data_IF_111092030777
#
_entry.id   IF_111092030777
#
_cell.length_a   1.000
_cell.length_b   1.000
_cell.length_c   1.000
_cell.angle_alpha   90.00
_cell.angle_beta   90.00
_cell.angle_gamma   90.00
#
_symmetry.space_group_name_H-M   'P 1'
#
loop_
_entity.id
_entity.type
_entity.pdbx_description
1 polymer ?
#
# COMPACT_ATOMS: atom_id res chain seq x y z
N UNK A 1 11.10 43.72 -20.18
CA UNK A 1 10.92 43.75 -18.66
C UNK A 1 10.00 43.39 -17.92
N UNK A 2 8.75 42.63 -18.80
CA UNK A 2 7.74 41.94 -18.23
C UNK A 2 7.15 40.55 -17.96
N UNK A 3 8.59 39.72 -17.75
CA UNK A 3 8.73 37.99 -17.91
C UNK A 3 8.91 37.87 -16.84
N UNK A 4 9.63 38.94 -15.33
CA UNK A 4 9.96 38.29 -14.36
C UNK A 4 9.57 38.25 -13.07
N UNK A 5 8.40 38.93 -13.41
CA UNK A 5 7.64 39.14 -11.57
C UNK A 5 6.18 38.10 -11.29
N UNK A 6 5.83 36.81 -11.85
CA UNK A 6 5.32 35.84 -12.07
C UNK A 6 5.84 34.62 -11.24
N UNK A 7 7.04 34.59 -10.86
CA UNK A 7 8.19 33.37 -10.49
C UNK A 7 8.39 33.32 -8.89
N UNK A 8 7.72 33.94 -8.11
CA UNK A 8 7.28 34.23 -6.55
C UNK A 8 6.40 33.55 -6.20
N UNK A 9 5.83 32.79 -6.28
CA UNK A 9 4.69 31.66 -5.35
C UNK A 9 5.05 31.02 -5.33
N UNK A 10 6.05 30.92 -3.94
CA UNK A 10 6.57 29.29 -3.55
C UNK A 10 5.56 28.45 -3.59
N UNK A 11 4.37 28.57 -2.76
CA UNK A 11 3.11 27.31 -2.58
C UNK A 11 2.07 28.55 -2.28
N UNK A 12 1.36 27.33 -2.56
CA UNK A 12 -0.32 28.06 -3.03
C UNK A 12 -1.73 26.85 -2.47
N UNK A 13 -2.34 27.49 -1.49
CA UNK A 13 -3.40 26.81 -0.92
C UNK A 13 -4.15 26.62 -1.80
N UNK A 14 -4.55 26.90 -3.01
CA UNK A 14 -5.26 26.31 -4.30
C UNK A 14 -4.74 25.03 -4.50
N UNK A 15 -3.27 24.93 -4.36
CA UNK A 15 -3.06 23.57 -4.74
C UNK A 15 -3.30 22.58 -4.05
N UNK A 16 -2.84 23.39 -2.09
CA UNK A 16 -3.00 22.00 -1.11
C UNK A 16 -4.98 21.67 -0.95
N UNK A 17 -5.67 22.52 -1.41
CA UNK A 17 -6.71 22.10 -1.54
C UNK A 17 -7.70 21.04 -2.86
N UNK A 18 -6.70 20.80 -3.45
CA UNK A 18 -6.80 19.62 -4.50
C UNK A 18 -5.94 19.23 -4.25
N UNK A 19 -5.01 18.89 -3.09
CA UNK A 19 -4.09 17.77 -2.77
C UNK A 19 -4.76 16.65 -1.74
N UNK A 20 -5.83 17.62 -0.63
CA UNK A 20 -6.78 16.92 0.23
C UNK A 20 -7.80 16.06 -0.31
N UNK A 21 -8.38 16.45 -1.16
CA UNK A 21 -9.59 15.53 -1.44
C UNK A 21 -9.02 14.35 -2.49
N UNK A 22 -8.08 14.22 -3.10
CA UNK A 22 -7.02 13.11 -3.47
C UNK A 22 -6.45 12.48 -2.64
N UNK A 23 -5.93 12.95 -1.24
CA UNK A 23 -5.38 12.36 -0.22
C UNK A 23 -6.10 11.38 0.42
N UNK A 24 -7.25 12.14 0.95
CA UNK A 24 -8.01 12.02 1.85
C UNK A 24 -8.82 10.65 1.31
N UNK A 25 -9.35 10.03 0.37
CA UNK A 25 -9.66 9.00 0.19
C UNK A 25 -8.99 7.65 0.10
N UNK A 26 -7.63 8.08 -0.62
CA UNK A 26 -6.28 7.29 -0.40
C UNK A 26 -5.98 6.41 0.95
N UNK A 27 -6.34 7.85 1.53
CA UNK A 27 -5.94 7.20 3.00
C UNK A 27 -6.70 6.58 3.81
N UNK A 28 -8.33 6.52 3.37
CA UNK A 28 -9.32 5.57 3.65
C UNK A 28 -9.25 4.49 3.07
N UNK A 29 -8.71 4.38 1.91
CA UNK A 29 -8.45 2.80 1.24
C UNK A 29 -7.24 1.76 2.05
N UNK A 30 -5.83 2.70 2.32
CA UNK A 30 -4.87 2.41 3.21
C UNK A 30 -5.15 1.77 4.53
N UNK A 31 -5.98 2.40 5.14
CA UNK A 31 -6.66 1.90 6.47
C UNK A 31 -7.55 1.17 6.61
N UNK A 32 -8.32 0.87 5.29
CA UNK A 32 -9.09 -0.11 5.34
C UNK A 32 -8.26 -1.89 4.55
N UNK A 33 -7.58 -1.65 3.85
CA UNK A 33 -6.17 -2.43 3.91
C UNK A 33 -5.94 -3.06 5.04
N UNK A 34 -5.43 -2.09 5.88
CA UNK A 34 -4.87 -2.37 7.14
C UNK A 34 -5.94 -2.92 8.27
N UNK A 35 -7.26 -2.63 8.68
CA UNK A 35 -7.94 -2.74 8.95
C UNK A 35 -8.64 -3.67 8.83
N UNK A 36 -8.39 -4.60 7.13
CA UNK A 36 -9.00 -6.20 6.56
C UNK A 36 -7.72 -7.17 7.54
N UNK A 37 -6.85 -6.57 7.29
CA UNK A 37 -5.41 -7.62 8.23
C UNK A 37 -5.82 -7.93 9.78
N UNK A 38 -5.97 -6.94 10.73
CA UNK A 38 -6.64 -6.33 12.13
C UNK A 38 -7.99 -7.62 12.39
N UNK A 39 -8.47 -7.40 10.98
CA UNK A 39 -9.96 -8.67 11.34
C UNK A 39 -9.29 -9.71 11.24
N UNK A 40 -8.86 -10.16 10.48
CA UNK A 40 -8.20 -11.25 10.42
C UNK A 40 -7.15 -12.18 11.12
N UNK A 41 -6.03 -11.18 12.35
CA UNK A 41 -5.60 -11.57 13.35
C UNK A 41 -6.73 -11.86 14.27
N UNK A 42 -7.69 -10.91 14.54
CA UNK A 42 -8.61 -11.38 15.74
C UNK A 42 -9.25 -12.46 15.04
N UNK A 43 -10.09 -12.65 14.03
CA UNK A 43 -10.76 -13.77 13.99
C UNK A 43 -9.83 -15.00 14.11
N UNK A 44 -8.57 -15.04 13.50
CA UNK A 44 -7.94 -15.97 13.73
C UNK A 44 -7.65 -16.48 15.36
N UNK A 45 -7.07 -15.11 16.10
CA UNK A 45 -7.11 -15.43 17.42
C UNK A 45 -8.07 -15.69 18.23
N UNK A 46 -9.26 -16.09 17.76
CA UNK A 46 -11.03 -16.57 18.16
C UNK A 46 -10.70 -17.66 17.94
N UNK A 47 -10.44 -18.49 16.84
CA UNK A 47 -10.22 -19.63 16.35
C UNK A 47 -9.47 -20.73 16.96
N UNK A 48 -8.27 -20.43 17.01
CA UNK A 48 -7.14 -20.68 18.27
C UNK A 48 -5.88 -19.80 18.31
N UNK A 49 -5.16 -19.78 18.69
CA UNK A 49 -3.74 -19.71 18.70
C UNK A 49 -2.94 -20.10 17.77
N UNK A 50 -3.36 -21.52 17.96
CA UNK A 50 -2.31 -22.08 16.21
C UNK A 50 -3.10 -21.26 14.66
N UNK A 51 -4.51 -21.19 14.78
CA UNK A 51 -4.50 -20.34 13.36
C UNK A 51 -4.08 -19.33 13.48
N UNK A 52 -3.61 -18.21 14.89
CA UNK A 52 -3.26 -16.87 14.75
C UNK A 52 -1.88 -16.67 14.11
N UNK A 53 -1.10 -18.00 14.80
CA UNK A 53 0.30 -17.70 14.55
C UNK A 53 0.71 -18.19 12.92
N UNK A 54 -0.44 -19.22 12.40
CA UNK A 54 -0.08 -19.79 11.30
C UNK A 54 -0.58 -18.57 10.00
N UNK A 55 -1.58 -17.56 10.64
CA UNK A 55 -2.50 -16.20 9.64
C UNK A 55 -1.13 -15.54 9.97
N UNK A 56 -0.34 -15.17 11.19
CA UNK A 56 0.30 -14.26 10.72
C UNK A 56 1.77 -14.80 10.12
N UNK A 57 2.24 -15.95 9.59
CA UNK A 57 3.33 -16.66 9.37
C UNK A 57 3.13 -16.33 8.05
N UNK A 58 1.81 -16.98 7.57
CA UNK A 58 1.20 -17.11 6.26
C UNK A 58 2.03 -15.78 5.57
N UNK A 59 1.21 -14.99 6.33
CA UNK A 59 0.75 -12.93 5.55
C UNK A 59 2.66 -12.52 5.63
N UNK A 60 3.40 -13.13 6.92
CA UNK A 60 4.87 -12.42 6.40
C UNK A 60 5.73 -12.96 4.83
N UNK A 61 5.18 -14.15 4.86
CA UNK A 61 5.79 -14.52 3.40
C UNK A 61 4.61 -13.93 2.11
N UNK A 62 3.46 -13.91 1.93
CA UNK A 62 2.75 -13.85 0.88
C UNK A 62 3.02 -12.12 1.12
N UNK A 63 2.90 -10.92 2.13
CA UNK A 63 3.08 -9.75 1.65
C UNK A 63 3.64 -9.11 1.44
N UNK A 64 5.73 -9.50 0.80
CA UNK A 64 6.68 -8.87 0.21
C UNK A 64 6.24 -9.10 -1.14
N UNK A 65 5.88 -10.55 -1.70
CA UNK A 65 5.42 -10.90 -3.07
C UNK A 65 4.21 -9.95 -3.47
N UNK A 66 2.96 -9.81 -2.87
CA UNK A 66 2.26 -8.81 -2.85
C UNK A 66 2.54 -7.67 -3.08
N UNK A 67 2.74 -6.95 -2.56
CA UNK A 67 3.57 -5.43 -2.59
C UNK A 67 4.56 -5.23 -3.12
N UNK A 68 5.12 -5.79 -3.32
CA UNK A 68 6.44 -6.46 -4.86
C UNK A 68 5.34 -6.37 -5.95
N UNK A 69 4.71 -6.66 -6.30
CA UNK A 69 3.54 -7.21 -7.85
C UNK A 69 2.37 -5.72 -7.40
N UNK A 70 2.17 -5.32 -6.73
CA UNK A 70 1.36 -3.64 -6.23
C UNK A 70 2.29 -2.78 -6.80
N UNK A 71 3.62 -2.56 -6.24
CA UNK A 71 4.22 -1.35 -6.50
C UNK A 71 4.48 -1.86 -7.84
N UNK A 72 4.86 -2.24 -8.68
CA UNK A 72 4.54 -2.68 -10.06
C UNK A 72 3.65 -2.06 -10.63
N UNK A 73 2.53 -2.29 -10.32
CA UNK A 73 1.64 -1.37 -10.92
C UNK A 73 1.30 -0.06 -10.73
N UNK A 74 1.52 0.82 -9.45
CA UNK A 74 2.13 1.89 -9.01
C UNK A 74 2.13 2.77 -10.28
N UNK A 75 3.09 2.75 -10.86
CA UNK A 75 3.12 3.42 -11.53
C UNK A 75 2.39 3.99 -12.84
N UNK A 76 1.12 3.19 -13.04
CA UNK A 76 -0.09 3.49 -13.88
C UNK A 76 -0.79 4.48 -13.55
N UNK A 77 -0.89 4.93 -12.44
CA UNK A 77 -1.17 6.49 -11.69
C UNK A 77 -0.86 7.62 -12.81
N UNK A 78 0.90 7.38 -12.37
CA UNK A 78 1.37 9.07 -12.23
C UNK A 78 1.60 8.63 -14.04
N UNK A 79 1.46 7.74 -14.73
CA UNK A 79 1.57 7.49 -16.24
C UNK A 79 0.56 8.25 -16.91
N UNK A 80 -1.12 7.53 -16.27
CA UNK A 80 -2.20 8.23 -17.18
C UNK A 80 -2.24 9.60 -16.77
N UNK A 81 -2.09 10.17 -15.42
CA UNK A 81 -2.10 11.47 -15.20
C UNK A 81 -0.91 12.36 -15.98
N UNK A 82 0.53 11.66 -16.38
CA UNK A 82 0.70 12.69 -17.26
C UNK A 82 0.37 13.02 -18.67
N UNK A 83 -0.27 11.90 -18.96
CA UNK A 83 -0.98 11.66 -20.82
C UNK A 83 -2.31 12.52 -20.33
N UNK A 84 -2.97 12.21 -19.57
CA UNK A 84 -4.10 13.82 -19.40
C UNK A 84 -3.58 15.06 -19.69
N UNK A 85 -2.33 15.14 -18.80
CA UNK A 85 -1.57 16.73 -18.69
C UNK A 85 -1.23 17.04 -20.33
N UNK A 86 -0.67 16.02 -20.87
CA UNK A 86 -0.75 15.85 -22.55
C UNK A 86 -1.85 16.25 -23.28
N UNK A 87 -2.64 16.63 -22.86
CA UNK A 87 -4.41 16.20 -23.21
C UNK A 87 -4.60 14.93 -24.41
N UNK A 88 -4.19 13.99 -23.95
CA UNK A 88 -3.84 12.82 -24.88
C UNK A 88 -4.87 11.97 -24.29
N UNK A 89 -5.94 11.90 -23.50
CA UNK A 89 -7.20 11.37 -23.13
C UNK A 89 -7.41 10.06 -24.12
N UNK A 90 -7.55 9.92 -25.71
CA UNK A 90 -7.57 8.92 -26.34
C UNK A 90 -6.77 7.80 -25.58
N UNK A 91 -5.90 7.62 -24.88
CA UNK A 91 -4.37 6.91 -25.13
C UNK A 91 -4.69 6.62 -23.72
N UNK A 92 -5.55 6.87 -22.61
CA UNK A 92 -5.59 6.75 -21.25
C UNK A 92 -6.03 4.70 -21.34
N UNK A 93 -7.37 4.97 -21.97
CA UNK A 93 -7.82 3.75 -21.96
C UNK A 93 -6.75 2.71 -22.54
N UNK A 94 -6.33 2.96 -23.85
CA UNK A 94 -5.14 1.84 -24.12
C UNK A 94 -4.03 1.36 -22.73
N UNK A 95 -3.77 2.66 -22.16
CA UNK A 95 -2.82 1.89 -20.97
C UNK A 95 -3.27 1.24 -19.61
N UNK A 96 -4.38 1.79 -19.83
CA UNK A 96 -5.71 1.25 -18.76
C UNK A 96 -5.68 -0.59 -18.61
N UNK A 97 -5.95 -0.38 -20.29
CA UNK A 97 -5.58 -2.26 -20.73
C UNK A 97 -3.91 -2.58 -20.60
N UNK A 98 -3.51 -1.96 -21.03
CA UNK A 98 -2.18 -2.45 -20.86
C UNK A 98 -1.48 -2.82 -19.18
N UNK A 99 -1.86 -2.09 -18.64
CA UNK A 99 -1.98 -2.12 -17.17
C UNK A 99 -2.68 -3.17 -16.59
N UNK A 100 -4.15 -3.74 -16.90
CA UNK A 100 -4.86 -5.20 -16.68
C UNK A 100 -3.83 -6.33 -17.05
N UNK A 101 -3.57 -6.00 -18.88
CA UNK A 101 -2.39 -7.10 -18.78
C UNK A 101 -1.17 -7.14 -18.11
N UNK A 102 -0.70 -6.47 -17.29
CA UNK A 102 0.69 -6.40 -16.89
C UNK A 102 0.02 -6.51 -15.41
N UNK A 103 -0.89 -6.80 -15.03
CA UNK A 103 -1.88 -7.13 -13.71
C UNK A 103 -1.36 -8.56 -14.02
N UNK A 104 -2.28 -8.90 -14.55
CA UNK A 104 -2.38 -10.34 -15.57
C UNK A 104 -0.85 -11.15 -15.35
N UNK A 105 0.39 -10.65 -15.92
CA UNK A 105 1.48 -11.20 -16.35
C UNK A 105 1.69 -11.27 -14.89
N UNK A 106 1.87 -10.27 -13.94
CA UNK A 106 2.59 -10.44 -12.42
C UNK A 106 1.94 -11.22 -11.89
N UNK A 107 0.40 -11.60 -11.69
CA UNK A 107 0.10 -12.89 -11.05
C UNK A 107 0.17 -14.17 -10.99
N UNK A 108 0.23 -13.94 -13.06
CA UNK A 108 1.24 -15.16 -13.17
C UNK A 108 2.59 -15.88 -13.03
N UNK A 109 3.16 -14.68 -12.82
CA UNK A 109 4.69 -14.97 -12.25
C UNK A 109 4.68 -15.20 -11.06
N UNK A 110 3.56 -14.40 -9.96
CA UNK A 110 3.29 -14.37 -8.29
C UNK A 110 2.91 -15.45 -8.12
N UNK A 111 2.19 -16.23 -8.50
CA UNK A 111 1.14 -17.28 -7.77
C UNK A 111 2.49 -18.35 -7.57
N UNK A 112 3.00 -18.92 -8.89
CA UNK A 112 3.95 -20.11 -8.56
C UNK A 112 4.90 -19.65 -7.47
N UNK A 113 5.42 -18.21 -7.54
CA UNK A 113 6.42 -18.00 -6.58
C UNK A 113 5.84 -18.13 -4.69
N UNK A 114 4.43 -17.79 -4.66
CA UNK A 114 3.54 -18.26 -3.86
C UNK A 114 3.58 -19.55 -3.41
N UNK A 115 3.23 -20.05 -4.31
CA UNK A 115 2.84 -21.51 -4.25
C UNK A 115 4.31 -22.45 -3.54
N UNK A 116 5.14 -22.34 -4.63
CA UNK A 116 6.75 -22.87 -4.12
C UNK A 116 7.21 -22.80 -2.15
N UNK A 117 6.72 -20.64 -2.15
CA UNK A 117 7.35 -20.67 -0.86
C UNK A 117 6.66 -21.16 0.41
N UNK A 118 5.17 -21.46 -0.04
CA UNK A 118 4.04 -22.07 1.02
C UNK A 118 5.02 -23.46 1.88
N UNK A 119 5.85 -24.17 1.04
CA UNK A 119 6.66 -25.24 1.76
C UNK A 119 7.71 -25.02 3.02
N UNK A 120 8.37 -23.54 2.65
CA UNK A 120 9.13 -23.11 3.05
C UNK A 120 9.22 -23.08 4.93
N UNK A 121 7.81 -23.06 5.41
CA UNK A 121 7.14 -22.91 6.72
C UNK A 121 7.77 -24.49 7.36
N UNK A 122 7.61 -25.51 6.83
CA UNK A 122 8.73 -26.74 7.48
C UNK A 122 9.93 -26.63 7.89
N UNK A 123 10.87 -25.95 7.41
CA UNK A 123 12.41 -25.24 7.78
C UNK A 123 12.62 -24.10 8.60
N UNK A 124 11.18 -23.68 8.93
CA UNK A 124 11.01 -22.35 10.11
C UNK A 124 10.66 -22.93 11.37
N UNK A 125 9.42 -24.01 11.39
CA UNK A 125 9.12 -24.34 12.59
C UNK A 125 8.82 -25.92 12.65
N UNK A 126 9.13 -26.25 13.50
CA UNK A 126 8.87 -27.74 13.15
C UNK A 126 7.36 -28.21 14.37
N UNK A 127 6.79 -27.09 14.69
CA UNK A 127 5.00 -27.11 14.44
C UNK A 127 4.35 -27.57 13.43
N UNK A 128 4.37 -28.62 13.01
CA UNK A 128 4.20 -29.37 11.64
C UNK A 128 2.27 -28.95 11.58
N UNK A 129 1.91 -28.62 12.79
CA UNK A 129 -0.20 -27.96 12.86
C UNK A 129 -0.19 -26.54 12.04
N UNK A 130 0.53 -25.80 12.79
CA UNK A 130 1.11 -24.21 12.27
C UNK A 130 1.63 -24.19 11.00
N UNK A 131 2.90 -25.13 10.58
CA UNK A 131 2.97 -25.01 8.99
C UNK A 131 2.05 -25.45 7.86
N UNK A 132 1.48 -26.43 8.00
CA UNK A 132 0.44 -27.14 7.35
C UNK A 132 -0.61 -25.98 7.54
N UNK A 133 -1.24 -25.12 8.07
CA UNK A 133 -2.00 -24.17 8.18
C UNK A 133 -1.84 -22.96 7.43
N UNK A 134 -0.42 -22.18 8.04
CA UNK A 134 0.39 -21.29 7.02
C UNK A 134 0.29 -21.48 5.53
N UNK A 135 0.92 -22.82 5.66
CA UNK A 135 0.61 -23.54 3.83
C UNK A 135 -0.63 -23.40 3.23
N UNK A 136 -1.95 -23.72 4.03
CA UNK A 136 -3.04 -23.64 3.51
C UNK A 136 -3.41 -22.49 3.30
N UNK A 137 -3.16 -21.12 4.22
CA UNK A 137 -3.46 -20.07 4.24
C UNK A 137 -2.92 -19.02 2.83
N UNK A 138 -1.62 -19.25 2.76
CA UNK A 138 -0.92 -18.94 1.59
C UNK A 138 -1.50 -19.77 -0.14
N UNK A 139 -2.19 -21.09 0.43
CA UNK A 139 -2.38 -21.38 -1.23
C UNK A 139 -3.91 -20.77 -0.84
N UNK A 140 -4.74 -20.44 -0.26
CA UNK A 140 -5.84 -20.26 -0.44
C UNK A 140 -6.34 -18.54 -1.03
N UNK A 141 -5.38 -18.02 0.03
CA UNK A 141 -5.04 -15.95 -0.69
C UNK A 141 -4.13 -15.94 -1.73
N UNK A 142 -3.27 -16.75 -2.14
CA UNK A 142 -2.67 -16.80 -3.44
C UNK A 142 -3.70 -16.61 -4.67
N UNK A 143 -4.93 -16.95 -4.80
CA UNK A 143 -6.10 -17.53 -5.62
C UNK A 143 -6.72 -16.38 -5.88
N UNK A 144 -6.87 -14.98 -4.71
CA UNK A 144 -7.23 -14.24 -4.90
C UNK A 144 -6.64 -13.11 -5.17
N UNK A 145 -4.42 -13.21 -5.74
CA UNK A 145 -3.94 -12.26 -5.94
C UNK A 145 -4.31 -11.85 -7.69
N UNK A 146 -4.53 -12.36 -8.54
CA UNK A 146 -5.04 -11.93 -9.58
C UNK A 146 -6.15 -10.79 -9.50
N UNK A 147 -7.12 -10.86 -9.13
CA UNK A 147 -8.14 -10.32 -8.66
C UNK A 147 -7.88 -8.70 -8.00
N UNK A 148 -6.85 -9.39 -7.22
CA UNK A 148 -6.07 -7.75 -6.10
C UNK A 148 -5.60 -6.81 -7.63
N UNK A 149 -4.39 -7.50 -8.11
CA UNK A 149 -3.62 -6.73 -8.94
C UNK A 149 -4.49 -5.94 -9.93
N UNK A 150 -5.50 -6.76 -10.29
CA UNK A 150 -6.39 -5.94 -11.47
C UNK A 150 -7.36 -4.69 -11.00
N UNK A 151 -7.27 -4.97 -9.39
CA UNK A 151 -8.20 -4.01 -8.76
C UNK A 151 -7.16 -2.59 -8.86
N UNK A 152 -5.88 -3.25 -8.33
CA UNK A 152 -5.10 -2.14 -8.18
C UNK A 152 -4.68 -1.34 -9.50
N UNK A 153 -4.64 -1.45 -10.92
CA UNK A 153 -4.64 -1.17 -12.36
C UNK A 153 -5.98 -0.47 -12.27
N UNK A 154 -7.22 -0.55 -12.02
CA UNK A 154 -8.15 -0.04 -12.12
C UNK A 154 -8.06 1.27 -11.21
N UNK A 155 -7.92 0.96 -9.77
CA UNK A 155 -7.66 1.96 -8.82
C UNK A 155 -6.52 3.17 -9.42
N UNK A 156 -5.62 2.49 -10.34
CA UNK A 156 -4.75 3.47 -11.11
C UNK A 156 -4.91 4.04 -12.01
N UNK A 157 -6.39 3.65 -12.98
CA UNK A 157 -6.93 4.69 -13.62
C UNK A 157 -7.45 5.94 -12.68
N UNK A 158 -8.57 5.37 -11.93
CA UNK A 158 -8.76 6.58 -11.10
C UNK A 158 -8.21 7.76 -10.67
N UNK A 159 -7.07 7.07 -9.66
CA UNK A 159 -6.04 7.67 -9.22
C UNK A 159 -5.77 9.11 -10.17
N UNK A 160 -5.43 8.71 -11.68
CA UNK A 160 -4.66 9.10 -12.43
C UNK A 160 -5.54 9.98 -13.35
N UNK A 161 -6.76 9.77 -13.37
CA UNK A 161 -8.02 10.25 -13.67
C UNK A 161 -8.39 11.60 -12.37
N UNK A 162 -7.87 11.85 -11.55
CA UNK A 162 -8.40 12.77 -10.18
C UNK A 162 -9.38 11.99 -9.30
N UNK A 163 -9.99 11.00 -9.69
CA UNK A 163 -11.46 10.32 -8.95
C UNK A 163 -10.60 9.08 -8.38
N UNK A 164 -10.26 9.54 -7.19
CA UNK A 164 -9.69 8.63 -5.51
C UNK A 164 -11.21 8.23 -5.22
N UNK A 165 -12.68 8.77 -4.82
CA UNK A 165 -13.45 8.19 -3.98
C UNK A 165 -13.87 7.05 -4.33
N UNK A 166 -14.30 6.46 -5.78
CA UNK A 166 -14.34 5.61 -5.87
C UNK A 166 -13.84 4.19 -5.53
N UNK A 167 -12.44 4.58 -4.90
CA UNK A 167 -11.29 3.01 -4.87
C UNK A 167 -12.17 3.11 -2.70
N UNK A 168 -12.28 4.34 -2.19
CA UNK A 168 -12.28 4.65 -0.90
C UNK A 168 -13.76 3.62 -0.62
N UNK A 169 -14.82 3.71 -1.61
CA UNK A 169 -15.67 2.86 -1.53
C UNK A 169 -15.92 1.57 -1.32
N UNK A 170 -14.89 1.36 -2.82
CA UNK A 170 -14.86 -0.17 -2.38
C UNK A 170 -13.96 -1.08 -1.38
N UNK A 171 -12.88 0.00 -0.66
CA UNK A 171 -11.94 -0.42 -0.21
C UNK A 171 -13.32 -0.70 1.55
N UNK A 172 -13.59 0.64 1.68
CA UNK A 172 -14.81 0.04 3.40
C UNK A 172 -15.42 -0.81 2.93
N UNK A 173 -16.22 -0.71 1.45
CA UNK A 173 -17.03 -2.05 1.15
C UNK A 173 -16.29 -3.48 1.72
N UNK A 174 -14.95 -3.57 1.22
CA UNK A 174 -13.97 -4.57 1.50
C UNK A 174 -13.97 -5.23 2.92
N UNK A 175 -13.76 -3.84 3.34
CA UNK A 175 -13.52 -4.23 5.27
C UNK A 175 -14.53 -4.68 5.73
N UNK A 176 -16.04 -3.98 5.39
CA UNK A 176 -17.19 -3.98 6.26
C UNK A 176 -17.63 -5.68 5.52
N UNK A 177 -17.22 -6.29 4.80
CA UNK A 177 -17.02 -7.63 3.68
C UNK A 177 -16.83 -8.98 4.90
N UNK A 178 -15.26 -7.74 5.18
CA UNK A 178 -14.04 -8.80 5.68
C UNK A 178 -14.40 -9.46 6.82
N UNK A 179 -15.19 -8.95 7.64
CA UNK A 179 -15.77 -9.54 9.33
C UNK A 179 -16.69 -10.85 8.60
N UNK A 180 -17.97 -10.52 8.00
CA UNK A 180 -18.89 -11.69 8.07
C UNK A 180 -18.05 -12.86 7.29
N UNK A 181 -17.53 -12.66 5.83
CA UNK A 181 -16.77 -13.74 5.27
C UNK A 181 -15.33 -14.49 6.16
N UNK A 182 -14.92 -13.61 6.57
CA UNK A 182 -14.17 -14.22 7.97
C UNK A 182 -14.48 -14.99 8.78
N UNK A 183 -15.44 -15.04 9.16
CA UNK A 183 -16.55 -15.44 10.57
C UNK A 183 -17.47 -16.56 9.80
N UNK A 184 -17.59 -16.50 8.48
CA UNK A 184 -18.04 -17.83 7.21
C UNK A 184 -17.10 -19.00 6.80
N UNK A 185 -15.91 -18.31 7.03
CA UNK A 185 -14.65 -19.25 6.42
C UNK A 185 -14.34 -19.87 7.49
N UNK A 186 -13.72 -19.33 8.18
CA UNK A 186 -13.24 -19.55 9.77
C UNK A 186 -13.68 -20.53 10.64
N UNK A 187 -15.17 -20.65 11.05
CA UNK A 187 -15.54 -21.19 12.21
C UNK A 187 -17.01 -22.01 10.93
N UNK A 188 -17.37 -22.24 10.10
CA UNK A 188 -17.72 -22.73 8.75
C UNK A 188 -19.44 -22.42 9.24
N UNK A 189 -19.58 -21.21 9.26
CA UNK A 189 -21.12 -20.92 9.38
C UNK A 189 -21.71 -20.51 8.01
N UNK A 190 -23.52 -20.91 7.96
CA UNK A 190 -24.17 -21.23 6.83
C UNK A 190 -23.62 -22.23 6.02
N UNK A 191 -23.18 -23.42 6.52
CA UNK A 191 -22.85 -24.77 5.85
C UNK A 191 -21.27 -24.63 4.98
N UNK A 192 -20.80 -23.57 5.02
CA UNK A 192 -19.02 -23.26 4.55
C UNK A 192 -18.29 -24.44 5.44
N UNK A 193 -17.43 -24.99 4.76
CA UNK A 193 -16.66 -26.23 5.69
C UNK A 193 -15.13 -25.07 6.75
N UNK A 194 -15.26 -25.48 7.79
CA UNK A 194 -14.65 -24.81 8.96
C UNK A 194 -13.26 -25.20 8.55
N UNK A 195 -12.71 -24.17 8.12
CA UNK A 195 -10.91 -23.67 7.66
C UNK A 195 -9.88 -23.25 8.67
N UNK A 196 -10.84 -22.79 9.66
CA UNK A 196 -9.54 -22.03 10.84
C UNK A 196 -8.96 -20.94 10.19
N UNK A 197 -7.53 -20.82 10.88
CA UNK A 197 -6.81 -19.59 9.79
C UNK A 197 -6.64 -19.96 8.51
N UNK A 198 -6.68 -20.70 7.73
CA UNK A 198 -6.62 -21.15 6.45
C UNK A 198 -8.13 -20.19 5.50
N UNK A 199 -9.34 -20.17 6.52
CA UNK A 199 -10.39 -19.37 5.80
C UNK A 199 -10.64 -18.05 6.11
N UNK A 200 -9.26 -17.23 7.00
CA UNK A 200 -8.84 -16.30 6.52
C UNK A 200 -8.61 -15.77 5.00
N UNK A 201 -7.60 -16.52 4.54
CA UNK A 201 -7.13 -16.43 3.75
C UNK A 201 -7.65 -16.53 2.22
N UNK A 202 -9.00 -17.56 2.35
CA UNK A 202 -9.85 -17.77 1.59
C UNK A 202 -11.24 -16.53 1.57
N UNK A 203 -11.64 -16.12 2.79
CA UNK A 203 -12.42 -14.78 2.81
C UNK A 203 -11.90 -13.75 2.02
N UNK A 204 -10.27 -13.37 2.23
CA UNK A 204 -9.68 -12.31 1.83
C UNK A 204 -9.58 -12.43 0.01
N UNK A 205 -9.09 -13.81 -0.44
CA UNK A 205 -9.62 -14.19 -1.78
C UNK A 205 -10.91 -13.57 -2.45
N UNK A 206 -12.27 -13.87 -1.97
CA UNK A 206 -13.20 -13.60 -2.05
C UNK A 206 -13.36 -12.35 -2.13
N UNK A 207 -13.33 -11.39 -1.10
CA UNK A 207 -13.20 -10.10 -1.17
C UNK A 207 -12.23 -9.07 -1.99
N UNK A 208 -11.21 -9.85 -2.55
CA UNK A 208 -10.24 -9.56 -3.48
C UNK A 208 -11.37 -9.58 -5.17
N UNK A 209 -11.73 -10.50 -5.03
CA UNK A 209 -12.97 -10.52 -6.28
C UNK A 209 -13.75 -9.65 -6.55
N UNK A 210 -14.74 -9.25 -5.09
CA UNK A 210 -15.83 -8.28 -4.92
C UNK A 210 -15.30 -7.20 -4.92
N UNK A 211 -14.12 -6.32 -4.28
CA UNK A 211 -13.17 -5.38 -5.00
C UNK A 211 -12.79 -4.94 -6.19
N UNK A 212 -12.44 -6.18 -7.25
CA UNK A 212 -12.34 -6.26 -8.38
C UNK A 212 -13.41 -5.93 -9.28
N UNK A 213 -14.34 -6.54 -8.83
CA UNK A 213 -15.98 -6.44 -9.86
C UNK A 213 -16.78 -5.39 -9.31
N UNK A 214 -16.35 -4.76 -8.62
CA UNK A 214 -16.97 -3.81 -8.02
C UNK A 214 -16.49 -2.27 -8.69
N UNK A 215 -15.24 -2.35 -8.34
CA UNK A 215 -14.42 -1.13 -9.15
C UNK A 215 -14.16 -1.04 -10.91
N UNK A 216 -14.50 -2.66 -11.32
CA UNK A 216 -14.73 -2.83 -12.41
C UNK A 216 -16.42 -2.11 -13.03
N UNK A 217 -17.35 -2.76 -12.56
CA UNK A 217 -18.42 -2.06 -12.67
C UNK A 217 -18.47 -0.24 -11.95
N UNK A 218 -17.75 -0.01 -10.93
CA UNK A 218 -18.19 1.65 -11.33
C UNK A 218 -17.22 2.14 -12.57
N UNK A 219 -15.59 1.94 -12.88
CA UNK A 219 -15.29 1.95 -14.19
C UNK A 219 -16.26 2.42 -15.35
N UNK A 220 -16.68 1.18 -15.51
CA UNK A 220 -18.21 0.77 -16.67
C UNK A 220 -18.85 1.62 -16.82
N UNK A 221 -19.57 2.01 -15.01
CA UNK A 221 -20.93 2.55 -15.22
C UNK A 221 -20.46 4.02 -14.92
N UNK A 222 -19.28 4.70 -15.11
CA UNK A 222 -18.62 6.24 -14.63
C UNK A 222 -19.00 6.92 -16.29
N UNK A 223 -19.71 8.01 -16.08
CA UNK A 223 -19.72 8.79 -17.75
C UNK A 223 -18.61 9.22 -17.48
N UNK A 224 -18.08 9.41 -16.40
CA UNK A 224 -16.42 10.39 -17.15
C UNK A 224 -15.95 9.34 -17.76
N UNK A 225 -15.55 7.87 -17.46
CA UNK A 225 -14.83 6.76 -18.17
C UNK A 225 -15.01 6.74 -19.42
N UNK A 226 -16.52 7.23 -19.92
CA UNK A 226 -16.80 6.87 -21.28
C UNK A 226 -16.01 6.77 -22.85
N UNK A 227 -15.32 7.29 -22.69
CA UNK A 227 -14.33 7.90 -23.52
C UNK A 227 -13.20 6.66 -23.67
N UNK A 228 -13.02 6.18 -22.15
CA UNK A 228 -12.06 5.08 -21.92
C UNK A 228 -12.43 3.57 -21.80
N UNK A 229 -12.84 3.33 -21.68
CA UNK A 229 -14.15 2.22 -21.89
C UNK A 229 -14.31 1.47 -23.29
N UNK A 230 -14.04 1.93 -24.52
CA UNK A 230 -14.40 0.97 -25.50
C UNK A 230 -12.96 0.64 -25.22
N UNK A 231 -11.86 0.84 -25.31
CA UNK A 231 -10.37 0.52 -24.74
C UNK A 231 -10.07 -1.08 -23.60
N UNK A 232 -11.02 -0.43 -22.43
CA UNK A 232 -10.96 -1.05 -21.31
C UNK A 232 -11.46 -2.56 -21.60
N UNK A 233 -12.57 -2.39 -22.41
CA UNK A 233 -13.78 -3.83 -22.82
C UNK A 233 -12.88 -4.75 -23.88
N UNK A 234 -12.05 -3.85 -24.80
CA UNK A 234 -12.45 -4.73 -26.07
C UNK A 234 -10.89 -5.59 -26.07
N UNK A 235 -9.89 -5.77 -24.58
CA UNK A 235 -9.06 -6.42 -24.46
C UNK A 235 -8.39 -6.80 -25.70
N UNK A 236 -7.88 -5.78 -25.75
CA UNK A 236 -6.78 -5.68 -27.20
C UNK A 236 -5.54 -6.49 -26.64
N UNK A 237 -4.75 -7.19 -27.35
CA UNK A 237 -3.69 -7.78 -27.54
C UNK A 237 -2.45 -6.94 -26.96
N UNK A 238 -1.63 -6.88 -26.00
CA UNK A 238 -0.50 -6.39 -25.65
C UNK A 238 0.57 -6.08 -25.98
N UNK A 239 0.85 -4.64 -26.08
CA UNK A 239 1.79 -4.03 -27.26
C UNK A 239 3.33 -4.87 -26.48
N UNK A 240 4.26 -5.14 -26.71
CA UNK A 240 5.62 -5.93 -25.85
C UNK A 240 6.09 -4.69 -25.66
N UNK A 241 5.77 -3.68 -26.21
CA UNK A 241 7.11 -2.07 -25.93
C UNK A 241 6.34 -1.86 -25.14
N UNK A 242 4.86 -0.95 -24.94
CA UNK A 242 4.75 -0.37 -24.04
C UNK A 242 4.43 -1.47 -22.49
N UNK A 243 4.40 -3.00 -22.51
CA UNK A 243 4.50 -3.58 -21.16
C UNK A 243 5.80 -3.20 -20.78
N UNK A 244 6.95 -3.19 -21.79
CA UNK A 244 8.53 -3.60 -21.60
C UNK A 244 8.75 -2.30 -20.92
N UNK A 245 7.85 -1.17 -21.33
CA UNK A 245 7.87 0.43 -20.60
C UNK A 245 7.50 0.38 -19.10
N UNK A 246 6.77 -0.30 -19.06
CA UNK A 246 5.66 -0.19 -17.50
C UNK A 246 6.64 -0.94 -16.75
N UNK A 247 7.19 -2.18 -17.34
CA UNK A 247 7.89 -3.04 -16.27
C UNK A 247 9.12 -2.39 -15.50
N UNK A 248 9.89 -1.26 -17.02
CA UNK A 248 11.13 -0.71 -16.26
C UNK A 248 10.99 0.48 -15.44
N UNK A 249 9.86 1.16 -15.44
CA UNK A 249 9.42 1.62 -14.49
C UNK A 249 9.14 1.12 -13.19
N UNK A 250 7.80 0.47 -13.63
CA UNK A 250 7.37 -0.13 -12.32
C UNK A 250 8.09 -1.10 -11.30
N UNK A 251 9.15 -2.05 -11.96
CA UNK A 251 9.95 -2.91 -11.17
C UNK A 251 10.71 -2.15 -9.96
N UNK A 252 11.76 -0.62 -10.65
CA UNK A 252 12.34 -0.72 -9.52
C UNK A 252 11.35 0.05 -8.21
N UNK A 253 9.90 0.43 -8.03
CA UNK A 253 9.35 0.88 -7.40
C UNK A 253 8.46 -0.58 -6.70
N UNK A 254 8.63 -1.28 -6.96
CA UNK A 254 8.16 -2.84 -6.59
C UNK A 254 10.20 -2.93 -5.88
N UNK A 255 10.82 -2.91 -6.00
CA UNK A 255 12.09 -3.19 -5.41
C UNK A 255 12.41 -2.64 -4.29
N UNK A 256 11.69 -1.14 -4.39
CA UNK A 256 12.02 0.01 -3.39
C UNK A 256 11.20 -0.78 -2.41
N UNK A 257 9.86 -0.96 -2.49
CA UNK A 257 8.51 -1.65 -1.43
C UNK A 257 9.46 -2.81 -0.45
N UNK A 258 9.85 -3.92 -1.34
CA UNK A 258 10.44 -5.04 -1.21
C UNK A 258 11.58 -4.31 0.33
N UNK A 259 12.56 -4.02 -0.55
CA UNK A 259 13.53 -3.69 0.53
C UNK A 259 13.35 -2.51 1.40
N UNK A 260 12.23 -1.68 1.81
CA UNK A 260 11.50 -1.10 3.00
C UNK A 260 10.80 -2.44 3.92
N UNK A 261 10.61 -3.22 3.17
CA UNK A 261 9.55 -4.36 4.00
C UNK A 261 10.18 -5.26 4.78
N UNK A 262 11.39 -5.33 3.66
CA UNK A 262 12.52 -6.79 4.40
C UNK A 262 13.69 -5.92 5.57
N UNK A 263 13.95 -4.39 5.43
CA UNK A 263 14.41 -4.28 6.55
C UNK A 263 13.59 -4.10 8.02
N UNK A 264 12.56 -3.73 7.88
CA UNK A 264 11.85 -3.99 8.79
C UNK A 264 11.60 -5.67 9.76
N UNK A 265 11.25 -6.26 8.74
CA UNK A 265 11.74 -7.96 9.07
C UNK A 265 13.17 -7.63 9.88
N UNK A 266 14.26 -7.49 9.20
CA UNK A 266 15.18 -7.83 9.62
C UNK A 266 15.46 -7.34 10.98
N UNK A 267 14.95 -5.94 11.15
CA UNK A 267 14.72 -5.11 12.01
C UNK A 267 14.74 -5.95 13.35
N UNK A 268 13.11 -6.69 13.19
CA UNK A 268 12.18 -7.33 14.09
C UNK A 268 13.11 -8.76 14.55
N UNK A 269 13.51 -9.22 13.14
CA UNK A 269 14.46 -10.57 13.55
C UNK A 269 15.96 -10.30 15.00
N UNK A 270 16.83 -8.89 14.47
CA UNK A 270 17.69 -8.84 15.39
C UNK A 270 17.25 -8.28 16.78
N UNK A 271 15.94 -8.07 17.12
CA UNK A 271 15.24 -7.67 18.56
C UNK A 271 15.05 -8.91 19.40
N UNK A 272 14.39 -9.72 18.58
CA UNK A 272 14.32 -11.20 19.19
C UNK A 272 15.00 -11.73 20.39
N UNK A 273 16.03 -11.77 20.35
CA UNK A 273 17.16 -12.57 21.29
C UNK A 273 17.11 -10.91 22.38
N UNK A 274 16.48 -9.74 22.34
CA UNK A 274 16.53 -8.97 23.85
C UNK A 274 15.69 -9.51 24.70
N UNK A 275 14.59 -10.11 24.57
CA UNK A 275 13.66 -10.59 25.68
C UNK A 275 11.82 -9.78 25.00
N UNK A 276 11.55 -10.55 25.61
CA UNK A 276 9.89 -10.63 25.63
C UNK A 276 9.11 -9.51 25.49
N UNK A 277 9.38 -8.44 26.56
CA UNK A 277 9.28 -7.00 26.49
C UNK A 277 9.78 -5.69 25.71
N UNK A 278 10.93 -5.45 25.26
CA UNK A 278 11.36 -5.26 24.23
C UNK A 278 10.90 -5.58 22.89
N UNK A 279 10.81 -6.73 22.72
CA UNK A 279 9.92 -7.36 21.51
C UNK A 279 8.19 -6.66 21.43
N UNK A 280 7.33 -6.92 22.27
CA UNK A 280 6.42 -6.29 22.99
C UNK A 280 6.19 -4.81 22.63
N UNK A 281 7.27 -4.18 23.27
CA UNK A 281 6.74 -2.39 23.41
C UNK A 281 7.46 -2.17 21.83
N UNK A 282 8.48 -2.87 21.27
CA UNK A 282 8.60 -2.46 19.66
C UNK A 282 7.13 -2.71 18.64
N UNK A 283 6.80 -3.73 18.99
CA UNK A 283 5.59 -4.30 18.24
C UNK A 283 4.28 -3.07 18.20
N UNK A 284 4.11 -2.55 19.82
CA UNK A 284 3.19 -1.42 19.76
C UNK A 284 3.71 -0.51 19.12
N UNK A 285 5.00 0.37 19.51
CA UNK A 285 5.44 1.77 18.31
C UNK A 285 5.45 1.05 17.16
N UNK A 286 5.71 0.18 16.65
CA UNK A 286 5.81 -0.06 14.88
C UNK A 286 4.24 -0.23 14.71
N UNK A 287 3.45 -0.63 15.65
CA UNK A 287 2.05 -0.82 15.01
C UNK A 287 1.08 0.98 15.22
N UNK A 288 1.88 1.54 16.01
CA UNK A 288 0.90 2.64 15.77
C UNK A 288 2.06 3.56 14.50
N UNK A 289 3.05 3.65 14.55
CA UNK A 289 4.00 4.02 13.80
C UNK A 289 3.03 3.92 11.90
N UNK A 290 2.56 2.82 12.09
CA UNK A 290 2.25 1.96 10.75
C UNK A 290 0.71 2.94 10.01
N UNK A 291 0.17 2.56 11.34
CA UNK A 291 -1.15 3.57 11.14
C UNK A 291 -0.61 5.17 10.85
N UNK A 292 0.05 6.04 11.14
CA UNK A 292 0.41 7.35 10.82
C UNK A 292 1.37 7.57 10.17
N UNK A 293 2.02 6.48 9.67
CA UNK A 293 2.72 6.36 8.12
C UNK A 293 1.55 6.41 6.63
N UNK A 294 0.15 5.99 6.72
CA UNK A 294 -0.73 5.92 6.09
C UNK A 294 -0.59 7.47 5.71
N UNK A 295 -0.82 8.28 6.94
CA UNK A 295 -1.09 9.61 6.75
C UNK A 295 -0.13 10.37 5.27
N UNK A 296 1.44 10.28 5.73
CA UNK A 296 2.28 10.98 4.95
C UNK A 296 2.48 10.04 3.37
N UNK A 297 2.00 8.71 3.27
CA UNK A 297 1.66 7.62 2.14
C UNK A 297 0.54 8.74 1.11
N UNK A 298 -0.69 8.43 1.93
CA UNK A 298 -1.53 8.73 1.17
C UNK A 298 -1.60 10.39 0.34
N UNK A 299 -0.73 11.22 1.21
CA UNK A 299 -0.07 12.33 0.57
C UNK A 299 0.51 12.74 -0.11
N UNK A 300 1.98 11.63 -0.52
CA UNK A 300 2.89 11.03 -1.73
C UNK A 300 1.95 10.67 -2.83
N UNK A 301 1.57 9.42 -2.42
CA UNK A 301 0.85 9.09 -3.93
C UNK A 301 -0.21 10.14 -4.34
N UNK A 302 -0.74 10.98 -3.62
CA UNK A 302 -1.94 12.56 -4.46
C UNK A 302 -0.54 13.33 -4.94
N UNK A 303 0.43 13.80 -4.45
CA UNK A 303 1.58 14.48 -4.98
C UNK A 303 2.00 14.12 -6.36
N UNK A 304 2.39 12.73 -5.89
CA UNK A 304 2.65 12.04 -7.63
C UNK A 304 2.08 12.18 -8.68
N UNK A 305 0.78 12.05 -8.29
CA UNK A 305 -0.21 12.13 -9.31
C UNK A 305 -0.28 13.91 -9.91
N UNK A 306 -0.71 14.13 -9.35
CA UNK A 306 -0.57 16.35 -9.24
C UNK A 306 0.95 16.40 -10.23
N UNK A 307 2.27 16.11 -9.36
CA UNK A 307 3.50 16.16 -10.13
C UNK A 307 3.13 15.82 -11.53
N UNK A 308 2.73 14.44 -11.85
CA UNK A 308 2.70 14.00 -13.27
C UNK A 308 1.92 15.22 -14.34
N UNK A 309 0.85 15.53 -13.67
CA UNK A 309 0.00 16.07 -14.71
C UNK A 309 0.73 17.17 -14.50
N UNK A 310 1.11 18.14 -13.71
CA UNK A 310 1.68 19.23 -14.30
C UNK A 310 2.78 19.16 -15.00
N UNK A 311 3.92 18.05 -14.78
CA UNK A 311 4.21 18.11 -16.13
C UNK A 311 4.33 17.60 -16.98
N UNK A 312 3.38 16.84 -17.01
CA UNK A 312 2.68 16.54 -18.58
C UNK A 312 2.25 17.78 -19.97
N UNK A 313 1.59 18.72 -18.97
CA UNK A 313 1.49 19.82 -19.20
C UNK A 313 2.82 21.05 -20.01
N UNK A 314 4.09 20.45 -19.30
CA UNK A 314 5.21 21.50 -19.35
C UNK A 314 4.81 22.52 -18.62
N UNK A 315 3.81 22.56 -16.92
CA UNK A 315 3.26 23.26 -16.56
C UNK A 315 4.69 23.65 -15.10
N UNK A 316 6.13 24.18 -15.63
CA UNK A 316 6.92 24.22 -14.51
C UNK A 316 6.52 24.44 -13.00
N UNK A 317 6.10 25.74 -13.34
CA UNK A 317 5.21 26.64 -12.07
C UNK A 317 4.11 25.88 -11.10
N UNK A 318 3.48 25.00 -12.30
CA UNK A 318 2.43 24.07 -11.48
C UNK A 318 3.16 22.92 -10.97
N UNK A 319 3.70 22.44 -11.30
CA UNK A 319 4.72 21.42 -11.04
C UNK A 319 5.58 21.52 -9.61
N UNK A 320 6.11 23.03 -9.30
CA UNK A 320 6.35 23.55 -8.27
C UNK A 320 5.93 23.62 -7.46
N UNK A 321 4.69 24.51 -7.68
CA UNK A 321 3.09 24.90 -6.51
C UNK A 321 2.70 23.09 -5.90
N UNK A 322 2.85 22.22 -7.22
CA UNK A 322 2.52 21.19 -6.27
C UNK A 322 3.09 20.02 -5.47
N UNK A 323 4.59 20.56 -5.24
CA UNK A 323 5.51 20.09 -4.81
C UNK A 323 6.07 20.80 -3.68
N UNK A 324 5.60 21.90 -3.57
CA UNK A 324 6.27 22.94 -2.64
C UNK A 324 4.62 22.54 -1.15
N UNK A 325 3.72 22.86 -1.91
CA UNK A 325 2.41 22.46 -1.28
C UNK A 325 2.08 21.20 -0.52
N UNK A 326 2.91 20.32 -1.15
CA UNK A 326 2.46 18.71 -0.75
C UNK A 326 3.87 18.70 0.87
N UNK A 327 4.87 19.40 0.56
CA UNK A 327 6.26 19.29 1.38
C UNK A 327 5.19 20.24 2.73
N UNK A 328 4.86 21.16 2.25
CA UNK A 328 4.04 21.76 3.32
C UNK A 328 2.54 20.79 4.13
N UNK A 329 1.82 20.48 3.69
CA UNK A 329 0.90 19.56 3.95
C UNK A 329 1.30 18.88 5.00
N UNK A 330 2.72 17.89 4.72
CA UNK A 330 3.08 16.86 4.76
C UNK A 330 3.76 17.25 6.40
N UNK A 331 4.53 17.89 6.13
CA UNK A 331 5.00 18.47 7.44
C UNK A 331 4.29 19.17 8.00
N UNK A 332 3.35 19.71 8.36
CA UNK A 332 2.18 20.24 8.86
C UNK A 332 1.68 18.48 9.78
N UNK A 333 1.05 17.93 8.95
CA UNK A 333 0.64 16.62 9.62
C UNK A 333 1.33 15.90 10.25
N UNK A 334 3.17 15.67 10.34
CA UNK A 334 3.71 15.26 10.79
C UNK A 334 4.02 15.94 11.85
N UNK A 335 3.89 17.01 11.92
CA UNK A 335 4.14 17.62 13.30
C UNK A 335 3.18 17.75 14.39
N UNK A 336 1.42 17.99 13.77
CA UNK A 336 0.41 17.36 14.59
C UNK A 336 0.74 15.76 14.84
N UNK A 337 0.89 14.85 13.97
CA UNK A 337 0.83 13.83 14.83
C UNK A 337 2.14 13.10 15.30
N UNK A 338 3.66 14.19 15.57
CA UNK A 338 4.49 13.95 16.40
C UNK A 338 4.14 14.55 18.37
N UNK A 339 3.06 15.86 17.61
CA UNK A 339 2.87 16.21 18.79
C UNK A 339 1.60 15.58 19.58
N UNK A 340 0.87 14.91 19.25
CA UNK A 340 -0.04 14.01 19.56
C UNK A 340 0.37 12.64 19.81
N UNK A 341 1.34 12.32 19.69
CA UNK A 341 2.12 11.43 19.56
C UNK A 341 3.01 11.11 21.30
N UNK A 342 3.58 12.10 21.10
CA UNK A 342 4.32 12.45 22.55
C UNK A 342 3.69 12.88 23.32
N UNK A 343 2.51 13.70 23.16
CA UNK A 343 1.31 14.04 24.31
C UNK A 343 0.87 12.98 24.97
N UNK A 344 0.19 12.03 23.78
CA UNK A 344 -0.62 10.65 24.63
C UNK A 344 -0.36 9.25 24.71
N UNK A 345 1.27 9.63 24.46
CA UNK A 345 1.99 8.65 24.26
C UNK A 345 1.56 7.51 25.58
N UNK A 346 1.36 7.65 26.89
CA UNK A 346 1.07 6.56 27.88
C UNK A 346 -0.32 6.40 27.54
N UNK A 347 -1.08 6.76 27.43
CA UNK A 347 -2.77 7.04 27.39
C UNK A 347 -2.80 5.73 26.01
N UNK A 348 -1.73 5.90 24.76
CA UNK A 348 -1.91 5.27 23.99
C UNK A 348 -1.04 3.50 24.14
N UNK A 349 0.22 3.48 25.17
CA UNK A 349 0.35 2.09 25.28
C UNK A 349 -0.15 1.58 26.01
N UNK A 350 -0.91 2.23 27.00
CA UNK A 350 -2.36 1.90 28.03
C UNK A 350 -3.55 1.09 27.02
N UNK A 351 -3.99 1.24 25.66
CA UNK A 351 -4.63 1.26 24.89
C UNK A 351 -4.64 -1.28 24.71
N UNK A 352 -3.11 -0.90 24.92
CA UNK A 352 -2.46 -2.24 24.32
C UNK A 352 -2.02 -3.05 25.43
N UNK A 353 -1.39 -2.33 26.51
CA UNK A 353 -0.89 -3.08 27.55
C UNK A 353 -0.80 -2.71 28.76
N UNK A 354 -1.24 -3.23 30.40
CA UNK A 354 -1.11 -2.10 31.28
C UNK A 354 -0.22 -2.28 31.98
N UNK A 355 0.77 -3.37 31.72
CA UNK A 355 2.42 -3.80 32.21
C UNK A 355 3.28 -2.48 32.40
N UNK A 356 3.45 -1.72 33.42
CA UNK A 356 3.96 -0.55 34.18
C UNK A 356 5.66 -0.74 33.21
N UNK A 357 6.22 -1.97 33.34
CA UNK A 357 7.54 -2.05 32.44
C UNK A 357 7.18 -1.83 31.05
N UNK A 358 5.86 -2.44 30.37
CA UNK A 358 6.05 -2.39 28.61
C UNK A 358 5.94 -0.81 28.86
N UNK A 359 4.60 -0.54 29.09
CA UNK A 359 4.28 1.27 29.04
C UNK A 359 5.49 2.26 28.73
N UNK A 360 6.15 1.96 30.10
CA UNK A 360 7.19 3.00 30.41
C UNK A 360 7.98 2.83 29.25
N UNK A 361 8.35 1.61 29.02
CA UNK A 361 9.52 1.02 27.18
C UNK A 361 8.70 1.54 26.00
N UNK A 362 8.08 1.37 26.22
CA UNK A 362 7.10 1.49 24.63
C UNK A 362 6.70 3.09 24.73
N UNK A 363 6.62 3.55 25.53
CA UNK A 363 6.32 5.00 25.61
C UNK A 363 7.50 5.92 25.47
N UNK A 364 8.73 5.27 25.47
CA UNK A 364 10.32 5.83 25.04
C UNK A 364 10.20 5.66 23.29
N UNK A 365 9.99 4.49 23.31
CA UNK A 365 9.89 4.24 22.25
C UNK A 365 9.21 4.84 20.92
N UNK A 366 7.66 5.21 21.35
CA UNK A 366 6.99 5.88 20.80
C UNK A 366 7.27 7.08 20.29
N UNK A 367 7.95 8.10 21.10
CA UNK A 367 8.65 9.23 20.71
C UNK A 367 9.56 9.18 20.36
N UNK A 368 10.39 8.15 19.90
CA UNK A 368 11.56 7.63 18.85
C UNK A 368 10.99 7.67 17.82
N UNK A 369 9.83 7.00 17.72
CA UNK A 369 9.19 6.60 16.40
C UNK A 369 8.20 7.71 16.12
N UNK A 370 7.51 8.64 16.96
CA UNK A 370 7.34 9.78 16.50
C UNK A 370 8.38 10.82 15.65
N UNK A 371 9.65 10.93 16.29
CA UNK A 371 10.78 11.84 15.42
C UNK A 371 11.39 11.32 14.75
N UNK A 372 11.22 9.72 14.14
CA UNK A 372 11.85 9.14 13.20
C UNK A 372 10.85 9.43 11.92
N UNK A 373 9.34 9.61 12.64
CA UNK A 373 8.71 9.99 11.39
C UNK A 373 9.00 11.31 10.49
N UNK A 374 9.45 12.31 10.76
CA UNK A 374 9.74 13.27 10.58
C UNK A 374 10.84 12.83 9.07
N UNK A 375 12.03 12.59 9.20
CA UNK A 375 12.71 12.17 8.09
C UNK A 375 12.02 11.22 6.83
N UNK A 376 11.40 10.11 7.82
CA UNK A 376 10.57 9.35 6.90
C UNK A 376 9.20 9.92 5.83
N UNK A 377 8.25 10.67 6.99
CA UNK A 377 6.78 11.55 5.82
C UNK A 377 8.36 12.50 4.14
N UNK A 378 9.05 12.85 5.13
CA UNK A 378 10.31 13.44 3.98
C UNK A 378 10.56 12.71 2.34
N UNK A 379 11.41 11.83 3.00
CA UNK A 379 11.25 10.43 1.85
C UNK A 379 10.05 9.88 0.95
N UNK A 380 9.18 9.31 2.01
CA UNK A 380 7.95 8.73 1.32
C UNK A 380 7.50 9.95 0.29
N UNK A 381 7.51 11.24 0.60
CA UNK A 381 6.49 12.60 -0.25
C UNK A 381 7.77 12.18 -1.48
N UNK A 382 8.80 12.42 -1.41
CA UNK A 382 10.16 12.45 -2.24
C UNK A 382 10.23 11.89 -3.44
N UNK A 383 9.72 10.47 -2.84
CA UNK A 383 9.29 8.90 -3.65
C UNK A 383 8.74 9.23 -4.63
N UNK A 384 7.52 10.07 -4.04
CA UNK A 384 5.93 10.35 -4.93
C UNK A 384 5.98 11.51 -5.76
N UNK A 385 7.35 12.26 -5.38
CA UNK A 385 7.22 13.27 -6.13
C UNK A 385 7.99 12.59 -7.32
N UNK A 386 9.19 11.81 -7.16
CA UNK A 386 10.33 11.47 -7.94
C UNK A 386 9.18 10.44 -8.92
N UNK A 387 8.66 9.55 -8.19
CA UNK A 387 7.58 8.58 -8.97
C UNK A 387 6.21 9.41 -10.41
N UNK A 388 6.37 10.83 -9.51
CA UNK A 388 5.84 11.99 -10.66
C UNK A 388 6.58 12.09 -12.02
N UNK A 389 7.50 12.21 -12.15
CA UNK A 389 8.42 12.73 -12.87
C UNK A 389 8.70 11.08 -13.67
N UNK A 390 8.49 9.98 -12.93
CA UNK A 390 8.92 8.86 -13.89
C UNK A 390 10.40 8.39 -13.23
N UNK A 391 11.20 9.05 -12.65
CA UNK A 391 12.49 9.15 -12.14
C UNK A 391 12.09 7.59 -11.27
N UNK A 392 12.43 6.84 -11.27
CA UNK A 392 12.06 5.27 -10.38
C UNK A 392 13.35 4.44 -10.25
N UNK A 393 14.10 4.58 -10.95
CA UNK A 393 15.61 4.18 -10.82
C UNK A 393 16.25 4.84 -9.48
N UNK A 394 15.93 6.20 -9.55
CA UNK A 394 16.47 7.03 -8.62
C UNK A 394 16.37 6.21 -7.24
N UNK A 395 14.55 6.46 -7.36
CA UNK A 395 14.10 6.05 -5.54
C UNK A 395 14.94 4.74 -5.20
N UNK A 396 15.09 3.13 -6.22
CA UNK A 396 15.45 2.18 -5.93
C UNK A 396 16.77 2.33 -5.49
N UNK A 397 17.74 2.82 -6.27
CA UNK A 397 19.16 3.35 -5.65
C UNK A 397 19.02 3.99 -4.30
N UNK A 398 18.64 4.73 -4.17
CA UNK A 398 18.51 5.81 -2.96
C UNK A 398 17.81 4.94 -1.40
N UNK A 399 16.44 4.40 -2.02
CA UNK A 399 16.00 3.40 -1.10
C UNK A 399 17.20 2.51 -0.40
N UNK A 400 17.33 1.52 -1.60
CA UNK A 400 18.55 0.43 -1.33
C UNK A 400 19.97 0.87 -0.43
N UNK A 401 20.59 2.29 -1.12
CA UNK A 401 21.56 2.57 -0.71
C UNK A 401 21.42 2.88 1.48
N UNK A 402 20.07 3.90 1.34
CA UNK A 402 19.67 4.05 2.35
C UNK A 402 19.32 2.85 3.39
N UNK A 403 18.87 2.41 3.21
CA UNK A 403 18.53 1.04 4.35
C UNK A 403 19.25 0.11 4.73
N UNK A 404 20.24 -0.43 3.01
CA UNK A 404 20.76 -2.03 3.35
C UNK A 404 21.93 -1.36 3.34
N UNK A 405 22.79 -0.29 3.29
CA UNK A 405 24.39 0.06 3.38
C UNK A 405 24.88 1.30 4.68
N UNK A 406 23.13 1.93 5.12
CA UNK A 406 23.72 2.85 6.15
C UNK A 406 22.71 2.34 7.34
N UNK A 407 21.34 1.97 7.26
CA UNK A 407 20.20 2.07 8.06
C UNK A 407 20.74 0.41 8.92
N UNK A 408 20.42 -0.44 8.16
CA UNK A 408 21.00 -1.80 8.87
C UNK A 408 22.44 -1.92 9.64
N UNK A 409 23.36 -1.71 8.74
CA UNK A 409 24.83 -1.26 9.33
C UNK A 409 25.06 -0.94 11.03
N UNK A 410 23.55 0.22 10.96
CA UNK A 410 23.83 1.11 11.43
C UNK A 410 23.03 0.65 13.22
#
# INVERSE_FOLDING_TARGET
MEGNKKMNKTWNLKEMKKLIPLALPVLVVNLSIVGMGAVDAIVAGRAGVTDMAAVALGSSVYLPVALFACGVLMIIGPVIANMRGKSHESRVGYMTNHGLWLALMLSLVSMPVIYVLRNVFGWISDDAAMCRMASAYMFAIMWGLPANLGFVALKSLNEGSNMTRPAMYVGLCGLLLNIPLNYMFVFGMYGFPRMGGAGCGAATAVIFYIEFLLMFLLVYFNPKHRPYRRHIISWRRPTPSVITHLVRLGVPIGVSQLCEVMLFCAAALVLAPLGETQVASHQIAGNVGGLVFMLPLSVGLAASIRVAYHHGRNDLAGTRSAILSSYVLVLTICLCTFGGITLFREQIVHLYNDSELIVSTASVLLVLAAAYQLPDCLQVLSVGVLRGFRDTASITFITFFSYWMVGFPA
#
